data_IF_090054496215
#
_entry.id   IF_090054496215
#
_cell.length_a   1.000
_cell.length_b   1.000
_cell.length_c   1.000
_cell.angle_alpha   90.00
_cell.angle_beta   90.00
_cell.angle_gamma   90.00
#
_symmetry.space_group_name_H-M   'P 1'
#
loop_
_entity.id
_entity.type
_entity.pdbx_description
1 polymer ?
#
# COMPACT_ATOMS: atom_id res chain seq x y z
N UNK A 1 4.49 -3.39 -5.48
CA UNK A 1 3.82 -2.37 -4.52
C UNK A 1 3.02 -1.21 -4.38
N UNK A 2 2.00 -0.83 -3.82
CA UNK A 2 1.40 -0.01 -3.75
C UNK A 2 1.66 1.03 -2.80
N UNK A 3 1.26 2.11 -2.59
CA UNK A 3 1.76 3.28 -1.75
C UNK A 3 -0.20 3.71 -1.49
N UNK A 4 -1.23 3.91 -0.15
CA UNK A 4 -2.24 4.67 0.04
C UNK A 4 -1.70 5.57 0.50
N UNK A 5 -2.03 6.71 0.27
CA UNK A 5 -2.01 8.45 1.07
C UNK A 5 -3.77 8.42 1.30
N UNK A 6 -3.83 9.41 2.54
CA UNK A 6 -5.49 9.88 3.03
C UNK A 6 -5.04 11.23 3.77
N UNK A 7 -5.41 12.21 2.72
CA UNK A 7 -5.32 13.46 3.26
C UNK A 7 -3.50 13.63 3.07
N UNK A 8 -2.99 13.22 2.17
CA UNK A 8 -1.59 13.09 1.89
C UNK A 8 -0.80 12.88 2.76
N UNK A 9 -0.64 11.81 3.56
CA UNK A 9 -0.20 11.08 4.87
C UNK A 9 -0.71 9.81 3.90
N UNK A 10 0.79 9.52 4.49
CA UNK A 10 0.64 7.55 4.23
C UNK A 10 0.18 6.78 5.49
N UNK A 11 -1.16 6.50 4.53
CA UNK A 11 -1.51 5.02 5.00
C UNK A 11 -1.53 4.06 5.24
N UNK A 12 -0.75 3.08 4.21
CA UNK A 12 -0.83 2.08 3.96
C UNK A 12 0.69 1.86 2.66
N UNK A 13 1.31 1.07 3.23
CA UNK A 13 2.38 -0.11 2.03
C UNK A 13 1.84 -1.71 1.97
N UNK A 14 1.48 -1.58 0.90
CA UNK A 14 1.14 -3.18 0.29
C UNK A 14 1.67 -3.64 -0.99
N UNK A 15 1.60 -5.08 -0.98
CA UNK A 15 2.12 -5.99 -1.91
C UNK A 15 0.80 -5.48 -3.12
N UNK A 16 1.01 -5.34 -4.26
CA UNK A 16 0.27 -5.19 -5.55
C UNK A 16 0.27 -6.09 -6.19
N UNK A 17 -0.62 -6.98 -6.43
CA UNK A 17 -1.16 -8.23 -7.65
C UNK A 17 -1.17 -7.44 -8.89
N UNK A 18 0.28 -7.41 -9.78
CA UNK A 18 0.25 -7.02 -10.88
C UNK A 18 -0.54 -7.90 -12.05
N UNK A 19 -0.20 -8.83 -11.77
CA UNK A 19 -1.19 -9.98 -13.04
C UNK A 19 -2.74 -9.92 -12.94
N UNK A 20 -3.27 -9.23 -12.17
CA UNK A 20 -4.73 -9.30 -12.61
C UNK A 20 -4.82 -7.21 -11.93
N UNK A 21 -5.05 -6.75 -13.17
CA UNK A 21 -5.82 -5.51 -13.29
C UNK A 21 -7.26 -5.24 -13.35
N UNK A 22 -7.78 -4.21 -12.86
CA UNK A 22 -9.22 -3.33 -13.18
C UNK A 22 -9.44 -2.55 -14.56
N UNK A 23 -9.60 -3.70 -15.48
CA UNK A 23 -9.85 -2.70 -16.55
C UNK A 23 -10.43 -1.34 -16.87
N UNK A 24 -11.30 -0.98 -15.58
CA UNK A 24 -11.55 0.41 -15.86
C UNK A 24 -11.26 1.64 -15.31
N UNK A 25 -9.89 1.16 -14.59
CA UNK A 25 -8.97 1.87 -13.77
C UNK A 25 -7.36 2.01 -14.30
N UNK A 26 -7.31 0.56 -14.66
CA UNK A 26 -5.97 0.18 -14.72
C UNK A 26 -4.86 -0.08 -13.63
N UNK A 27 -5.83 -0.01 -12.43
CA UNK A 27 -5.10 -0.49 -11.09
C UNK A 27 -4.94 -1.88 -10.95
N UNK A 28 -4.37 -2.33 -10.06
CA UNK A 28 -3.96 -3.25 -9.39
C UNK A 28 -5.25 -3.70 -9.08
N UNK A 29 -5.99 -4.91 -9.09
CA UNK A 29 -7.47 -5.32 -8.80
C UNK A 29 -7.89 -5.25 -6.75
N UNK A 30 -6.31 -5.74 -6.64
CA UNK A 30 -6.59 -5.68 -4.78
C UNK A 30 -5.83 -4.19 -4.28
N UNK A 31 -5.32 -2.63 -4.98
CA UNK A 31 -5.66 -1.28 -5.22
C UNK A 31 -6.76 -1.09 -5.10
N UNK A 32 -7.52 -1.36 -6.24
CA UNK A 32 -8.62 -0.25 -6.40
C UNK A 32 -9.76 -0.87 -5.18
N UNK A 33 -9.81 -2.83 -4.94
CA UNK A 33 -10.67 -2.44 -3.90
C UNK A 33 -10.59 -2.11 -2.58
N UNK A 34 -9.12 -1.89 -1.99
CA UNK A 34 -8.60 -1.10 -0.88
C UNK A 34 -8.96 0.48 -0.69
N UNK A 35 -8.62 0.90 -2.01
CA UNK A 35 -9.21 2.57 -2.72
C UNK A 35 -10.68 2.48 -2.43
N UNK A 36 -11.68 1.62 -2.96
CA UNK A 36 -12.85 1.74 -3.33
C UNK A 36 -13.20 1.74 -1.55
N UNK A 37 -13.41 0.87 -1.14
CA UNK A 37 -13.29 0.94 0.76
C UNK A 37 -13.06 2.12 1.62
N UNK A 38 -11.99 2.76 1.44
CA UNK A 38 -10.89 3.64 2.31
C UNK A 38 -12.13 5.11 1.73
N UNK A 39 -12.12 5.08 0.19
CA UNK A 39 -13.05 6.26 0.06
C UNK A 39 -14.76 5.83 0.41
N UNK A 40 -15.42 4.87 0.44
CA UNK A 40 -16.31 4.91 0.93
C UNK A 40 -16.37 5.22 2.73
N UNK A 41 -15.40 4.26 3.73
CA UNK A 41 -15.17 4.89 4.75
C UNK A 41 -14.69 6.21 4.79
N UNK A 42 -14.20 6.73 4.60
CA UNK A 42 -13.34 8.43 4.54
C UNK A 42 -13.80 9.25 3.38
N UNK A 43 -15.44 9.26 3.83
CA UNK A 43 -15.72 10.49 2.33
C UNK A 43 -15.64 11.90 2.32
N UNK A 44 -15.20 12.05 3.06
CA UNK A 44 -14.61 13.85 3.73
C UNK A 44 -13.42 13.98 3.63
N UNK A 45 -12.53 12.50 3.04
CA UNK A 45 -10.78 12.67 2.59
C UNK A 45 -10.57 12.72 1.83
N UNK A 46 -8.93 12.92 1.01
CA UNK A 46 -8.16 12.80 -0.27
C UNK A 46 -8.21 11.45 -0.01
N UNK A 47 -8.77 10.16 -0.92
CA UNK A 47 -7.82 8.89 -0.72
C UNK A 47 -7.37 8.72 -2.12
N UNK A 48 -5.73 8.32 -1.84
CA UNK A 48 -4.99 8.63 -3.31
C UNK A 48 -4.09 7.06 -3.24
N UNK A 49 -4.24 5.99 -4.51
CA UNK A 49 -3.80 4.94 -4.42
C UNK A 49 -2.73 5.06 -5.89
N UNK A 50 -1.25 4.34 -5.37
CA UNK A 50 -0.22 4.69 -6.96
C UNK A 50 0.50 3.71 -6.37
N UNK A 51 0.77 2.18 -7.60
CA UNK A 51 1.50 1.49 -7.72
C UNK A 51 3.35 2.18 -7.78
N UNK A 52 4.24 2.16 -6.87
CA UNK A 52 5.40 2.72 -6.44
C UNK A 52 6.75 2.11 -7.21
N UNK A 53 6.23 0.36 -7.01
CA UNK A 53 7.17 -0.62 -7.64
C UNK A 53 6.44 -1.91 -8.20
N UNK A 54 6.87 -2.13 -9.19
CA UNK A 54 6.77 -3.39 -9.98
C UNK A 54 7.51 -4.20 -9.29
N UNK A 55 7.24 -5.30 -8.73
CA UNK A 55 7.68 -6.30 -8.45
C UNK A 55 8.14 -7.44 -9.24
N UNK A 56 7.34 -7.62 -10.19
CA UNK A 56 7.03 -9.21 -10.91
C UNK A 56 6.45 -9.98 -11.04
N UNK A 57 6.57 -11.10 -11.29
CA UNK A 57 6.73 -12.25 -11.27
C UNK A 57 7.43 -12.89 -9.65
N UNK A 58 7.51 -12.44 -8.45
CA UNK A 58 8.51 -12.74 -7.50
C UNK A 58 7.72 -13.63 -6.55
N UNK A 59 8.56 -14.08 -5.76
CA UNK A 59 7.86 -14.96 -4.70
C UNK A 59 7.50 -13.84 -3.74
N UNK A 60 6.25 -14.72 -2.92
CA UNK A 60 5.55 -13.83 -1.95
C UNK A 60 6.12 -13.77 -1.10
N UNK A 61 7.23 -13.85 -0.38
CA UNK A 61 8.82 -14.33 0.74
C UNK A 61 9.21 -12.77 -0.05
N UNK A 62 9.77 -12.73 -1.08
CA UNK A 62 10.50 -11.74 -1.85
C UNK A 62 9.68 -10.48 -1.59
N UNK A 63 8.56 -10.50 -2.01
CA UNK A 63 7.44 -9.17 -2.08
C UNK A 63 7.41 -8.84 -0.46
N UNK A 64 7.15 -9.45 0.37
CA UNK A 64 7.19 -9.14 1.77
C UNK A 64 8.08 -8.73 2.31
N UNK A 65 9.77 -8.87 2.00
CA UNK A 65 10.82 -8.78 2.30
C UNK A 65 10.94 -7.08 2.11
N UNK A 66 10.14 -6.98 0.27
CA UNK A 66 10.88 -5.73 0.11
C UNK A 66 9.48 -4.62 0.63
N UNK A 67 8.19 -5.02 0.84
CA UNK A 67 7.18 -4.45 2.04
C UNK A 67 7.94 -3.98 3.47
N UNK A 68 8.26 -4.91 4.05
CA UNK A 68 9.00 -4.75 5.03
C UNK A 68 10.38 -3.95 5.38
N UNK A 69 11.13 -4.04 4.18
CA UNK A 69 12.19 -2.67 4.09
C UNK A 69 11.79 -1.79 3.99
N UNK A 70 10.87 -1.00 3.28
CA UNK A 70 10.15 -0.31 2.69
C UNK A 70 9.16 0.69 4.02
N UNK A 71 8.84 -0.42 4.57
CA UNK A 71 7.82 0.31 6.03
C UNK A 71 8.73 0.68 7.16
N UNK A 72 10.08 -0.36 7.52
CA UNK A 72 11.22 -0.07 8.13
C UNK A 72 11.40 1.64 7.45
N UNK A 73 12.35 2.00 6.19
CA UNK A 73 12.39 3.02 6.15
C UNK A 73 11.87 4.02 6.45
N UNK A 74 10.39 3.95 6.38
CA UNK A 74 9.75 5.27 6.08
C UNK A 74 9.64 5.21 7.90
N UNK A 75 9.16 4.06 8.47
CA UNK A 75 9.19 4.12 10.11
C UNK A 75 11.19 5.32 10.92
N UNK A 76 12.33 4.59 10.13
CA UNK A 76 13.38 5.47 10.49
C UNK A 76 13.04 6.91 10.11
N UNK A 77 12.58 6.96 9.02
CA UNK A 77 12.23 8.39 8.39
C UNK A 77 11.80 9.33 9.47
N UNK A 78 10.56 9.04 9.95
CA UNK A 78 9.43 9.47 10.44
C UNK A 78 8.96 9.62 12.17
N UNK A 79 9.57 8.55 12.35
CA UNK A 79 9.30 7.66 13.71
C UNK A 79 8.17 7.37 13.98
N UNK A 80 6.61 6.90 12.51
CA UNK A 80 5.73 6.19 12.71
C UNK A 80 5.51 5.21 11.98
N UNK A 81 4.60 4.36 12.37
CA UNK A 81 4.30 3.27 11.34
C UNK A 81 2.79 3.75 10.73
N UNK A 82 2.57 3.38 9.46
CA UNK A 82 1.42 3.69 8.79
C UNK A 82 0.29 2.95 9.58
N UNK A 83 -0.88 3.51 9.77
CA UNK A 83 -1.96 3.16 10.48
C UNK A 83 -2.59 1.16 9.81
N UNK A 84 -2.60 1.74 8.28
CA UNK A 84 -2.55 0.64 7.78
C UNK A 84 -1.98 -0.46 7.71
N UNK A 85 -0.98 -0.16 8.11
CA UNK A 85 0.25 -1.52 8.98
C UNK A 85 0.13 -1.79 10.36
N UNK A 86 -0.10 -0.96 11.36
CA UNK A 86 -0.02 -1.17 12.48
C UNK A 86 -0.11 -2.32 13.19
N UNK A 87 -1.47 -3.42 12.18
CA UNK A 87 -1.35 -4.36 12.74
C UNK A 87 -0.53 -5.70 12.74
N UNK A 88 -0.03 -5.17 11.13
CA UNK A 88 0.78 -6.21 10.30
C UNK A 88 2.38 -6.21 10.32
N UNK A 89 2.69 -4.81 10.74
CA UNK A 89 4.34 -4.65 10.58
C UNK A 89 4.28 -3.78 12.34
N UNK A 90 5.50 -4.70 12.70
CA UNK A 90 6.31 -4.47 14.31
C UNK A 90 8.10 -4.00 13.87
N UNK A 91 8.48 -2.24 14.08
CA UNK A 91 9.40 -2.13 13.52
C UNK A 91 10.74 -2.98 14.76
N UNK A 92 11.70 -3.32 13.53
CA UNK A 92 12.61 -4.20 14.79
C UNK A 92 13.90 -3.08 15.69
#
# INVERSE_FOLDING_TARGET
MYKIKIDKELYKIGKADLNRTTASTGLPTRLHQQLRKLQALNAKKAVEGKVVKDLGNTTTKKAKKAETAELQKEFDKTGKVPDGNKKSFKPN
#
